data_IF_372861852381
#
_entry.id   IF_372861852381
#
_cell.length_a   1.000
_cell.length_b   1.000
_cell.length_c   1.000
_cell.angle_alpha   90.00
_cell.angle_beta   90.00
_cell.angle_gamma   90.00
#
_symmetry.space_group_name_H-M   'P 1'
#
loop_
_entity.id
_entity.type
_entity.pdbx_description
1 polymer ?
#
# COMPACT_ATOMS: atom_id res chain seq x y z
N UNK A 1 4.32 20.56 6.35
CA UNK A 1 3.59 19.73 5.39
C UNK A 1 4.62 19.48 4.63
N UNK A 2 4.08 18.15 4.02
CA UNK A 2 5.63 17.59 2.65
C UNK A 2 5.34 18.01 1.88
N UNK A 3 6.20 18.78 0.80
CA UNK A 3 6.34 18.91 -0.33
C UNK A 3 6.07 17.36 -1.51
N UNK A 4 5.25 17.91 -2.42
CA UNK A 4 5.10 17.07 -3.33
C UNK A 4 6.14 17.23 -4.15
N UNK A 5 6.65 15.96 -4.64
CA UNK A 5 7.43 15.57 -5.54
C UNK A 5 7.37 16.66 -7.02
N UNK A 6 7.67 17.08 -8.14
CA UNK A 6 7.84 17.76 -8.74
C UNK A 6 6.61 16.95 -10.33
N UNK A 7 6.99 15.92 -10.29
CA UNK A 7 5.87 15.21 -11.10
C UNK A 7 4.67 14.43 -10.67
N UNK A 8 4.44 14.87 -8.88
CA UNK A 8 3.60 14.40 -8.45
C UNK A 8 2.22 15.94 -8.41
N UNK A 9 3.23 17.49 -8.43
CA UNK A 9 2.66 18.15 -8.35
C UNK A 9 2.31 18.93 -9.97
N UNK A 10 2.85 18.22 -10.47
CA UNK A 10 2.61 18.33 -12.57
C UNK A 10 0.94 18.11 -12.95
N UNK A 11 0.90 16.65 -12.04
CA UNK A 11 -0.51 15.73 -12.18
C UNK A 11 -1.77 16.45 -11.85
N UNK A 12 -0.84 17.04 -10.28
CA UNK A 12 -2.44 17.81 -9.63
C UNK A 12 -2.67 19.49 -10.34
N UNK A 13 -1.45 19.68 -10.82
CA UNK A 13 -1.93 21.22 -11.82
C UNK A 13 -2.78 20.46 -13.20
N UNK A 14 -2.06 19.59 -13.32
CA UNK A 14 -2.75 19.42 -15.02
C UNK A 14 -4.43 18.40 -14.99
N UNK A 15 -5.35 18.97 -13.51
CA UNK A 15 -6.56 18.56 -12.39
C UNK A 15 -6.67 17.18 -13.00
N UNK A 16 -5.59 16.16 -12.79
CA UNK A 16 -5.71 14.69 -13.01
C UNK A 16 -6.36 14.16 -11.95
N UNK A 17 -7.67 14.07 -12.21
CA UNK A 17 -8.38 13.60 -10.71
C UNK A 17 -8.42 11.90 -10.59
N UNK A 18 -7.39 11.21 -11.05
CA UNK A 18 -7.11 9.94 -11.24
C UNK A 18 -7.20 9.35 -9.75
N UNK A 19 -6.55 9.74 -9.08
CA UNK A 19 -6.96 9.02 -7.50
C UNK A 19 -7.55 9.95 -6.82
N UNK A 20 -8.26 10.92 -6.68
CA UNK A 20 -9.28 11.60 -6.10
C UNK A 20 -9.97 10.68 -5.56
N UNK A 21 -10.43 10.89 -4.38
CA UNK A 21 -11.18 9.65 -3.43
C UNK A 21 -10.91 8.46 -3.74
N UNK A 22 -9.75 7.62 -4.22
CA UNK A 22 -9.71 6.55 -3.75
C UNK A 22 -9.10 6.23 -2.31
N UNK A 23 -9.67 5.27 -2.30
CA UNK A 23 -9.43 4.65 -0.78
C UNK A 23 -8.22 3.97 -0.81
N UNK A 24 -7.23 4.28 0.17
CA UNK A 24 -5.49 3.54 0.30
C UNK A 24 -5.64 3.22 1.51
N UNK A 25 -5.45 1.81 1.63
CA UNK A 25 -5.28 1.58 2.85
C UNK A 25 -3.59 1.49 3.36
N UNK A 26 -3.39 2.20 4.42
CA UNK A 26 -1.87 2.10 4.52
C UNK A 26 -1.74 1.26 6.22
N UNK A 27 -1.05 -0.09 5.93
CA UNK A 27 -1.15 -1.03 6.89
C UNK A 27 0.11 -0.43 8.43
N UNK A 28 -0.32 -0.69 9.26
CA UNK A 28 0.55 0.01 10.13
C UNK A 28 0.86 -1.08 11.66
N UNK A 29 1.60 -1.18 12.44
CA UNK A 29 1.86 -1.98 13.23
C UNK A 29 2.65 -1.50 14.50
N UNK A 30 2.66 -2.34 15.46
CA UNK A 30 3.73 -1.96 16.18
C UNK A 30 5.37 -2.15 15.91
N UNK A 31 6.16 -0.93 16.16
CA UNK A 31 7.22 -1.48 15.49
C UNK A 31 7.54 -1.12 14.34
N UNK A 32 6.80 -0.35 13.67
CA UNK A 32 7.12 0.22 12.55
C UNK A 32 7.65 1.94 12.28
N UNK A 33 8.74 2.48 11.19
CA UNK A 33 8.92 3.63 10.95
C UNK A 33 7.66 4.13 10.67
N UNK A 34 7.27 5.12 11.69
CA UNK A 34 6.70 6.10 11.64
C UNK A 34 6.62 7.41 10.42
N UNK A 35 7.72 7.72 10.25
CA UNK A 35 8.26 8.91 9.35
C UNK A 35 7.13 8.67 7.98
N UNK A 36 7.75 7.53 7.14
CA UNK A 36 7.28 7.09 6.12
C UNK A 36 5.60 6.63 5.79
N UNK A 37 5.35 6.10 6.78
CA UNK A 37 3.99 5.96 6.70
C UNK A 37 3.41 7.42 6.46
N UNK A 38 3.66 8.47 8.11
CA UNK A 38 2.86 9.57 7.71
C UNK A 38 2.92 10.86 6.80
N UNK A 39 4.27 10.17 6.05
CA UNK A 39 4.71 11.40 5.11
C UNK A 39 3.89 10.82 3.92
N UNK A 40 3.81 9.79 3.51
CA UNK A 40 2.78 8.85 2.28
C UNK A 40 1.76 9.26 2.68
N UNK A 41 0.68 9.12 4.14
CA UNK A 41 -0.23 9.33 4.14
C UNK A 41 -0.67 11.14 3.73
N UNK A 42 0.24 12.20 4.05
CA UNK A 42 -0.35 13.16 3.79
C UNK A 42 -0.16 13.49 2.55
N UNK A 43 0.88 12.70 1.63
CA UNK A 43 1.08 13.12 -0.31
C UNK A 43 -0.07 12.74 -0.69
N UNK A 44 -0.66 11.54 -0.14
CA UNK A 44 -1.98 11.01 -0.78
C UNK A 44 -3.19 11.80 -0.84
N UNK A 45 -3.43 12.28 0.77
CA UNK A 45 -4.11 13.14 0.85
C UNK A 45 -3.92 14.01 0.05
N UNK A 46 -2.80 14.79 0.22
CA UNK A 46 -2.69 15.97 -0.74
C UNK A 46 -3.24 16.23 -2.08
N UNK A 47 -3.31 14.75 -2.98
CA UNK A 47 -3.59 14.60 -4.04
C UNK A 47 -4.88 14.17 -4.47
N UNK A 48 -5.97 14.29 -2.95
CA UNK A 48 -7.55 14.21 -3.10
C UNK A 48 -8.13 12.55 -2.90
N UNK A 49 -6.53 11.70 -2.53
CA UNK A 49 -7.24 10.23 -2.01
C UNK A 49 -7.43 10.31 -0.84
N UNK A 50 -8.24 9.12 -0.34
CA UNK A 50 -8.48 8.88 0.95
C UNK A 50 -8.02 8.08 1.83
N UNK A 51 -6.32 8.15 2.15
CA UNK A 51 -5.31 7.35 3.42
C UNK A 51 -6.22 7.17 4.20
N UNK A 52 -5.87 5.81 4.59
CA UNK A 52 -6.41 4.96 6.14
C UNK A 52 -5.75 4.52 6.61
N UNK A 53 -5.34 4.19 8.17
CA UNK A 53 -4.39 3.55 8.73
C UNK A 53 -5.15 2.56 9.46
N UNK A 54 -4.57 1.56 8.63
CA UNK A 54 -5.22 -0.10 8.83
C UNK A 54 -3.98 -0.99 9.92
N UNK A 55 -4.68 -1.46 11.17
CA UNK A 55 -3.44 -2.35 11.79
C UNK A 55 -4.58 -3.46 12.06
N UNK A 56 -3.58 -3.96 13.00
CA UNK A 56 -4.40 -5.99 13.71
C UNK A 56 -5.57 -5.27 14.46
N UNK A 57 -5.22 -3.99 15.14
CA UNK A 57 -5.98 -3.72 15.92
C UNK A 57 -6.52 -2.09 15.83
N UNK A 58 -7.75 -1.47 16.20
CA UNK A 58 -7.93 0.15 16.31
C UNK A 58 -7.19 0.77 17.08
N UNK A 59 -6.67 2.02 17.01
CA UNK A 59 -6.38 2.99 18.34
C UNK A 59 -4.89 3.08 18.36
N UNK A 60 -4.01 3.54 18.92
CA UNK A 60 -2.58 4.00 18.56
C UNK A 60 -1.38 3.14 18.34
N UNK A 61 -0.41 3.28 17.51
CA UNK A 61 0.49 2.52 16.72
C UNK A 61 1.86 3.06 17.75
N UNK A 62 2.77 2.22 18.35
CA UNK A 62 3.72 3.03 19.13
C UNK A 62 4.87 2.35 17.30
N UNK A 63 5.59 3.08 16.83
CA UNK A 63 6.76 3.58 16.05
C UNK A 63 7.96 3.40 16.44
N UNK A 64 8.85 3.04 16.01
CA UNK A 64 10.67 2.89 16.29
C UNK A 64 10.85 4.35 16.87
N UNK A 65 10.30 5.36 15.91
CA UNK A 65 10.90 6.85 15.48
C UNK A 65 10.00 7.88 16.46
N UNK A 66 8.92 6.90 17.22
CA UNK A 66 7.97 7.44 18.06
C UNK A 66 7.00 8.50 17.56
N UNK A 67 7.22 8.55 16.02
CA UNK A 67 6.00 9.29 15.21
C UNK A 67 4.50 8.70 15.67
N UNK A 68 3.76 9.68 15.89
CA UNK A 68 2.50 9.32 16.39
C UNK A 68 1.71 9.05 15.03
N UNK A 69 0.66 7.68 15.01
CA UNK A 69 -0.38 6.89 14.38
C UNK A 69 -1.31 6.55 15.13
N UNK A 70 -2.40 6.98 14.92
CA UNK A 70 -3.53 6.29 15.42
C UNK A 70 -4.17 5.70 14.31
N UNK A 71 -4.57 4.22 14.65
CA UNK A 71 -5.26 3.41 13.05
C UNK A 71 -6.48 3.91 13.14
N UNK A 72 -6.96 3.68 11.80
CA UNK A 72 -8.76 3.87 11.84
C UNK A 72 -9.30 3.10 11.75
N UNK A 73 -8.92 1.84 11.77
CA UNK A 73 -9.19 0.53 11.45
C UNK A 73 -8.77 -0.91 11.28
N UNK A 74 -9.40 -1.56 11.87
CA UNK A 74 -9.05 -3.03 11.97
C UNK A 74 -9.17 -4.20 10.44
N UNK A 75 -8.04 -4.68 10.75
CA UNK A 75 -7.82 -5.71 10.03
C UNK A 75 -9.03 -6.81 9.81
N UNK A 76 -9.55 -7.27 10.84
CA UNK A 76 -10.43 -8.00 10.85
C UNK A 76 -11.76 -7.26 10.40
N UNK A 77 -11.95 -5.89 10.64
CA UNK A 77 -13.68 -5.10 10.27
C UNK A 77 -13.57 -4.27 8.90
N UNK A 78 -12.68 -4.47 8.42
CA UNK A 78 -12.07 -3.46 7.19
C UNK A 78 -11.58 -4.49 6.28
N UNK A 79 -12.99 -5.22 5.32
CA UNK A 79 -11.98 -5.99 4.32
C UNK A 79 -11.60 -5.68 3.40
N UNK A 80 -10.40 -6.25 2.49
CA UNK A 80 -9.88 -5.67 1.57
C UNK A 80 -10.39 -5.29 0.39
N UNK A 81 -11.52 -5.48 0.00
CA UNK A 81 -12.32 -4.95 -1.20
C UNK A 81 -12.88 -3.68 -1.51
N UNK A 82 -12.75 -2.71 0.18
CA UNK A 82 -13.07 -1.34 0.33
C UNK A 82 -12.53 -0.50 -0.46
N UNK A 83 -10.81 -0.94 -0.78
CA UNK A 83 -10.13 -0.90 -0.63
C UNK A 83 -8.92 -0.16 -2.11
N UNK A 84 -9.04 0.52 -2.79
CA UNK A 84 -8.40 0.61 -4.37
C UNK A 84 -7.07 0.09 -4.11
N UNK A 85 -5.89 0.64 -3.39
CA UNK A 85 -4.39 0.50 -3.36
C UNK A 85 -4.27 0.16 -1.95
N UNK A 86 -2.99 -0.56 -1.34
CA UNK A 86 -2.35 -0.80 -0.50
C UNK A 86 -1.16 -0.32 -0.01
N UNK A 87 -0.60 0.05 0.89
CA UNK A 87 1.04 0.58 1.25
C UNK A 87 1.13 -0.24 2.10
N UNK A 88 2.05 -1.26 1.98
CA UNK A 88 2.77 -1.80 3.31
C UNK A 88 3.99 -1.23 4.00
N UNK A 89 4.08 -1.06 4.97
CA UNK A 89 5.32 -0.49 6.14
C UNK A 89 6.63 -0.35 5.75
N UNK A 90 7.30 0.37 6.15
CA UNK A 90 9.00 0.13 6.43
C UNK A 90 9.15 -0.21 8.31
N UNK A 91 9.91 -0.81 8.53
CA UNK A 91 10.43 -0.88 9.57
C UNK A 91 9.97 -2.47 10.07
N UNK A 92 11.54 -3.08 10.37
CA UNK A 92 11.48 -4.93 10.51
C UNK A 92 10.96 -5.15 11.50
N UNK A 93 10.38 -4.76 12.45
CA UNK A 93 9.98 -5.53 13.84
C UNK A 93 8.50 -5.41 13.39
N UNK A 94 7.65 -4.29 12.84
CA UNK A 94 6.54 -3.94 12.63
C UNK A 94 6.42 -4.98 11.50
N UNK A 95 7.31 -5.22 10.58
CA UNK A 95 6.91 -6.03 9.78
C UNK A 95 6.93 -7.71 9.63
N UNK A 96 7.69 -8.04 10.99
CA UNK A 96 7.87 -9.44 11.36
C UNK A 96 6.38 -9.61 12.05
N UNK A 97 5.70 -8.78 12.70
CA UNK A 97 4.87 -8.92 13.71
C UNK A 97 3.35 -9.15 12.78
N UNK A 98 3.45 -8.30 11.39
CA UNK A 98 2.48 -7.98 9.97
C UNK A 98 2.61 -9.45 9.89
N UNK A 99 3.57 -9.88 9.64
CA UNK A 99 3.49 -11.56 9.21
C UNK A 99 3.37 -12.50 9.94
N UNK A 100 2.98 -12.19 11.15
CA UNK A 100 2.46 -13.57 11.81
C UNK A 100 1.13 -13.45 11.79
N UNK A 101 0.58 -12.30 11.28
CA UNK A 101 -1.44 -11.91 11.50
C UNK A 101 -1.78 -12.42 10.39
N UNK A 102 -2.47 -13.82 10.13
CA UNK A 102 -3.11 -14.41 9.53
C UNK A 102 -3.95 -13.39 8.43
N UNK A 103 -4.56 -12.05 9.41
CA UNK A 103 -5.50 -11.38 8.80
C UNK A 103 -5.07 -10.09 7.92
N UNK A 104 -3.60 -9.79 7.68
CA UNK A 104 -2.51 -9.57 7.34
C UNK A 104 -2.54 -9.69 6.32
N UNK A 105 -2.00 -11.12 6.43
CA UNK A 105 -1.81 -11.87 4.93
C UNK A 105 -2.78 -11.94 4.01
N UNK A 106 -4.09 -12.37 4.69
CA UNK A 106 -5.07 -12.54 3.90
C UNK A 106 -5.64 -11.07 3.06
N UNK A 107 -5.31 -10.21 3.87
CA UNK A 107 -5.85 -8.65 3.46
C UNK A 107 -4.80 -8.44 2.10
N UNK A 108 -3.78 -8.84 2.10
CA UNK A 108 -2.43 -8.37 1.25
C UNK A 108 -2.74 -9.35 -0.49
N UNK A 109 -3.31 -10.42 -0.21
CA UNK A 109 -3.58 -11.13 -1.01
C UNK A 109 -4.61 -10.83 -1.96
N UNK A 110 -6.05 -10.93 -0.64
CA UNK A 110 -7.20 -10.20 -1.69
C UNK A 110 -6.83 -8.67 -2.56
N UNK A 111 -6.09 -8.32 -1.98
CA UNK A 111 -5.83 -6.59 -3.17
C UNK A 111 -4.64 -6.95 -4.42
N UNK A 112 -3.95 -7.85 -3.46
CA UNK A 112 -3.28 -8.44 -5.02
C UNK A 112 -3.77 -9.05 -6.34
N UNK A 113 -4.98 -9.68 -5.55
CA UNK A 113 -5.95 -10.87 -6.79
C UNK A 113 -6.98 -9.98 -7.28
N UNK A 114 -7.19 -8.89 -6.46
CA UNK A 114 -8.18 -7.91 -7.49
C UNK A 114 -7.41 -6.97 -8.09
N UNK A 115 -6.41 -7.15 -8.15
CA UNK A 115 -5.58 -6.17 -9.76
C UNK A 115 -5.27 -4.82 -8.76
N UNK A 116 -5.28 -5.11 -7.47
CA UNK A 116 -5.18 -3.19 -7.10
C UNK A 116 -3.70 -3.13 -6.95
N UNK A 117 -3.29 -1.82 -6.56
CA UNK A 117 -1.66 -1.25 -6.49
C UNK A 117 -1.33 -1.58 -5.32
N UNK A 118 -0.02 -1.79 -5.27
CA UNK A 118 0.73 -2.34 -3.92
C UNK A 118 1.78 -1.60 -3.71
N UNK A 119 2.27 -0.72 -2.73
CA UNK A 119 3.92 0.30 -2.95
C UNK A 119 4.18 -0.69 -1.43
N UNK A 120 5.16 -1.41 -1.79
CA UNK A 120 5.90 -1.96 -0.37
C UNK A 120 7.31 -1.38 -0.11
N UNK A 121 7.32 -0.61 1.13
CA UNK A 121 8.54 0.28 1.35
C UNK A 121 9.17 -1.00 2.02
N UNK A 122 11.07 -0.68 2.04
CA UNK A 122 12.29 -1.51 1.56
C UNK A 122 11.57 -2.81 2.58
N UNK A 123 11.52 -3.14 3.64
CA UNK A 123 11.23 -3.96 4.30
C UNK A 123 10.35 -5.15 4.25
N UNK A 124 9.05 -4.62 4.01
CA UNK A 124 7.95 -5.43 3.52
C UNK A 124 8.20 -6.04 2.37
N UNK A 125 9.31 -6.42 1.71
CA UNK A 125 9.40 -7.76 1.03
C UNK A 125 9.50 -8.87 1.33
N UNK A 126 9.69 -8.92 2.75
CA UNK A 126 8.91 -10.35 3.73
C UNK A 126 7.45 -10.55 3.62
N UNK A 127 6.71 -9.53 3.77
CA UNK A 127 5.32 -9.73 4.12
C UNK A 127 5.03 -9.78 2.32
N UNK A 128 5.22 -9.76 1.40
CA UNK A 128 4.70 -9.70 -0.14
C UNK A 128 4.99 -11.43 0.02
N UNK A 129 6.09 -11.69 0.54
CA UNK A 129 7.12 -13.27 0.44
C UNK A 129 6.11 -14.43 1.54
N UNK A 130 5.56 -13.73 2.92
CA UNK A 130 4.63 -14.31 3.57
C UNK A 130 3.32 -14.56 3.23
N UNK A 131 2.92 -13.84 2.70
CA UNK A 131 1.74 -13.40 2.02
C UNK A 131 1.52 -14.80 0.67
N UNK A 132 2.55 -14.78 0.12
CA UNK A 132 3.03 -15.93 -0.82
C UNK A 132 2.27 -14.86 -2.39
N UNK A 133 2.80 -13.58 -2.02
CA UNK A 133 3.05 -12.79 -3.55
C UNK A 133 4.15 -12.75 -4.46
N UNK A 134 4.02 -13.08 -5.73
CA UNK A 134 4.71 -13.09 -6.66
C UNK A 134 5.42 -11.81 -6.58
N UNK A 135 6.40 -11.40 -6.98
CA UNK A 135 6.96 -9.86 -7.25
C UNK A 135 6.98 -9.76 -8.93
N UNK A 136 6.79 -10.96 -9.62
CA UNK A 136 6.44 -10.81 -11.49
C UNK A 136 5.33 -11.35 -11.49
N UNK A 137 5.00 -10.71 -12.43
CA UNK A 137 3.71 -11.65 -13.40
C UNK A 137 3.89 -13.33 -13.86
N UNK A 138 3.28 -13.79 -14.14
CA UNK A 138 3.15 -15.12 -14.68
C UNK A 138 3.75 -15.35 -16.17
N UNK A 139 3.86 -14.11 -16.74
CA UNK A 139 4.64 -13.48 -18.06
C UNK A 139 6.10 -13.37 -17.72
N UNK A 140 6.78 -13.83 -16.10
CA UNK A 140 8.20 -13.10 -15.78
C UNK A 140 8.74 -11.51 -16.13
N UNK A 141 7.68 -11.22 -16.44
CA UNK A 141 7.75 -10.08 -16.78
C UNK A 141 7.17 -8.88 -15.34
N UNK A 142 7.88 -7.94 -14.75
CA UNK A 142 7.81 -7.13 -13.51
C UNK A 142 6.30 -6.73 -13.30
N UNK A 143 5.42 -7.40 -12.31
CA UNK A 143 4.22 -6.57 -11.95
C UNK A 143 4.10 -5.15 -11.77
N UNK A 144 3.36 -4.41 -13.04
CA UNK A 144 2.94 -2.77 -12.94
C UNK A 144 2.47 -2.30 -11.45
N UNK A 145 1.85 -2.96 -11.39
CA UNK A 145 0.53 -2.42 -9.90
C UNK A 145 1.90 -2.70 -8.60
N UNK A 146 2.70 -3.59 -8.67
CA UNK A 146 3.66 -3.71 -7.23
C UNK A 146 5.11 -2.75 -7.60
N UNK A 147 5.03 -2.02 -6.49
CA UNK A 147 5.68 -0.88 -6.49
C UNK A 147 7.07 -1.37 -5.30
N UNK A 148 8.24 -1.76 -5.48
CA UNK A 148 8.95 -1.97 -4.63
C UNK A 148 9.69 -0.84 -4.06
N UNK A 149 10.16 -0.41 -2.74
CA UNK A 149 10.72 0.61 -2.33
C UNK A 149 9.91 2.04 -2.45
N UNK A 150 10.67 3.29 -2.18
CA UNK A 150 10.12 4.54 -1.51
C UNK A 150 9.66 5.12 -3.08
N UNK A 151 9.27 4.61 -4.10
CA UNK A 151 8.51 5.36 -5.51
C UNK A 151 6.99 6.01 -5.14
N UNK A 152 6.80 6.96 -4.64
CA UNK A 152 5.67 7.17 -4.60
C UNK A 152 5.03 7.31 -5.98
N UNK A 153 5.71 8.31 -6.84
CA UNK A 153 5.29 8.70 -7.90
C UNK A 153 4.85 6.97 -8.64
N UNK A 154 5.58 6.45 -8.73
CA UNK A 154 5.03 5.48 -9.31
C UNK A 154 3.74 4.13 -8.99
N UNK A 155 3.67 4.46 -7.53
CA UNK A 155 2.51 3.94 -6.88
C UNK A 155 1.23 5.03 -7.36
N UNK A 156 0.97 6.40 -7.27
CA UNK A 156 0.04 7.03 -7.60
C UNK A 156 -0.19 6.71 -9.17
N UNK A 157 1.08 6.45 -10.19
CA UNK A 157 0.68 6.05 -11.45
C UNK A 157 0.09 4.53 -11.80
N UNK A 158 0.60 3.69 -10.51
CA UNK A 158 -0.47 2.31 -10.74
C UNK A 158 -1.88 2.45 -10.03
N UNK A 159 -2.15 3.05 -9.37
CA UNK A 159 -3.65 4.00 -8.86
C UNK A 159 -4.38 4.30 -9.75
N UNK A 160 -3.72 4.85 -10.83
CA UNK A 160 -4.76 5.42 -12.01
C UNK A 160 -4.45 4.62 -12.75
N UNK A 161 -4.00 3.64 -13.05
CA UNK A 161 -4.65 2.57 -13.97
C UNK A 161 -5.75 1.55 -13.70
N UNK A 162 -6.25 1.91 -11.99
CA UNK A 162 -6.80 1.37 -11.55
C UNK A 162 -6.94 -0.13 -11.03
N UNK A 163 -6.60 -1.10 -12.26
CA UNK A 163 -6.58 -2.58 -12.16
C UNK A 163 -5.61 -3.02 -12.70
N UNK A 164 -4.95 -4.12 -12.56
CA UNK A 164 -3.65 -4.53 -13.13
C UNK A 164 -4.13 -5.80 -13.43
N UNK A 165 -4.33 -6.14 -14.11
CA UNK A 165 -5.09 -7.48 -15.12
C UNK A 165 -4.20 -8.52 -15.16
N UNK A 166 -2.73 -7.97 -15.50
CA UNK A 166 -1.42 -8.26 -16.11
C UNK A 166 -1.35 -9.52 -15.15
N UNK A 167 -1.62 -9.89 -14.29
CA UNK A 167 -1.25 -10.85 -12.79
C UNK A 167 -2.40 -11.92 -13.31
N UNK A 168 -3.00 -11.86 -14.20
CA UNK A 168 -4.20 -12.97 -14.46
C UNK A 168 -4.30 -13.53 -15.64
N UNK A 169 -3.79 -12.54 -17.05
CA UNK A 169 -3.44 -12.61 -18.05
C UNK A 169 -2.97 -13.84 -18.56
N UNK A 170 -1.84 -14.57 -18.01
CA UNK A 170 -1.38 -15.71 -18.49
C UNK A 170 -1.82 -17.20 -18.22
N UNK A 171 -2.76 -16.61 -17.39
CA UNK A 171 -3.43 -18.08 -16.86
C UNK A 171 -3.09 -18.72 -18.39
N UNK A 172 -2.89 -19.68 -18.93
CA UNK A 172 -2.99 -20.86 -20.25
C UNK A 172 -4.38 -20.52 -20.19
N UNK A 173 -4.93 -19.60 -21.23
CA UNK A 173 -5.93 -19.42 -21.77
C UNK A 173 -6.07 -20.74 -22.26
N UNK A 174 -5.54 -21.06 -21.41
CA UNK A 174 -5.67 -21.68 -23.14
C UNK A 174 -6.54 -21.53 -23.54
#
# INVERSE_FOLDING_TARGET
MAQLPPSLERAVLAGDPSIRARKVALLVAHGIVGKSAVDLHATLLALGAQPCYVAPRIGPVRTVDSVFIDADASLQNEPGFLFDALALPDGGEGVQALARDSHTLDFIRDLHRSGKAILALPASGALLEAAGVALTLPSGQADPGLILGHDVTAFVQAIVRDRHPGRHIDMPAS
#
